data_IF_476041085895
#
_entry.id   IF_476041085895
#
_cell.length_a   1.000
_cell.length_b   1.000
_cell.length_c   1.000
_cell.angle_alpha   90.00
_cell.angle_beta   90.00
_cell.angle_gamma   90.00
#
_symmetry.space_group_name_H-M   'P 1'
#
loop_
_entity.id
_entity.type
_entity.pdbx_description
1 polymer ?
#
# COMPACT_ATOMS: atom_id res chain seq x y z
N UNK A 1 -10.51 20.59 -0.41
CA UNK A 1 -9.63 19.46 -0.92
C UNK A 1 -8.56 19.10 -0.38
N UNK A 2 -8.33 17.00 0.15
CA UNK A 2 -7.62 17.05 1.20
C UNK A 2 -5.93 16.39 0.43
N UNK A 3 -5.38 17.03 0.55
CA UNK A 3 -4.30 17.16 0.41
C UNK A 3 -3.05 16.06 0.49
N UNK A 4 -2.02 15.31 0.69
CA UNK A 4 -0.85 14.17 1.02
C UNK A 4 -0.58 15.30 2.06
N UNK A 5 0.02 15.01 3.20
CA UNK A 5 0.48 15.29 5.04
C UNK A 5 -0.58 15.72 5.53
N UNK A 6 -2.20 16.35 4.74
CA UNK A 6 -3.23 16.24 5.48
C UNK A 6 -3.62 15.44 7.00
N UNK A 7 -3.95 15.47 7.98
CA UNK A 7 -4.05 15.12 9.09
C UNK A 7 -5.38 15.17 9.47
N UNK A 8 -5.97 13.94 10.29
CA UNK A 8 -7.56 14.31 11.02
C UNK A 8 -7.47 13.26 11.85
N UNK A 9 -8.34 13.57 13.35
CA UNK A 9 -8.79 12.78 14.13
C UNK A 9 -9.84 11.96 13.29
N UNK A 10 -9.70 10.72 14.34
CA UNK A 10 -10.73 9.17 13.93
C UNK A 10 -11.38 9.37 15.08
N UNK A 11 -12.22 8.72 15.07
CA UNK A 11 -13.12 7.84 15.59
C UNK A 11 -13.62 6.66 15.55
N UNK A 12 -14.23 5.61 16.03
CA UNK A 12 -14.21 4.21 15.38
C UNK A 12 -15.69 3.78 15.55
N UNK A 13 -16.01 3.68 14.66
CA UNK A 13 -18.15 3.76 14.88
C UNK A 13 -17.89 1.39 14.60
N UNK A 14 -19.09 1.22 15.79
CA UNK A 14 -19.23 -0.06 15.66
C UNK A 14 -20.42 -0.51 14.99
N UNK A 15 -20.16 -1.23 14.34
CA UNK A 15 -21.13 -1.94 13.01
C UNK A 15 -21.86 -2.93 13.80
N UNK A 16 -23.11 -2.95 13.77
CA UNK A 16 -23.87 -3.73 14.90
C UNK A 16 -24.32 -5.49 13.97
N UNK A 17 -24.31 -5.44 13.01
CA UNK A 17 -24.19 -6.51 12.26
C UNK A 17 -23.39 -6.40 10.81
N UNK A 18 -22.10 -7.48 11.84
CA UNK A 18 -20.60 -7.39 11.16
C UNK A 18 -20.45 -8.74 10.17
N UNK A 19 -21.61 -9.34 10.81
CA UNK A 19 -21.73 -10.65 9.48
C UNK A 19 -22.39 -9.94 8.15
N UNK A 20 -23.00 -8.92 7.97
CA UNK A 20 -23.90 -8.37 7.38
C UNK A 20 -25.54 -9.51 6.62
N UNK A 21 -25.56 -10.19 7.77
CA UNK A 21 -26.61 -11.00 7.65
C UNK A 21 -27.93 -10.07 6.80
N UNK A 22 -28.45 -8.96 7.73
CA UNK A 22 -29.49 -8.47 7.03
C UNK A 22 -28.92 -6.68 6.21
N UNK A 23 -28.17 -6.03 6.78
CA UNK A 23 -27.34 -4.89 5.80
C UNK A 23 -26.46 -5.13 5.43
N UNK A 24 -25.48 -4.57 4.40
CA UNK A 24 -24.34 -4.35 3.68
C UNK A 24 -23.43 -4.03 4.89
N UNK A 25 -21.78 -4.07 5.50
CA UNK A 25 -21.49 -3.57 6.57
C UNK A 25 -20.89 -2.23 6.27
N UNK A 26 -20.44 -1.95 5.09
CA UNK A 26 -20.71 -0.39 4.29
C UNK A 26 -21.77 0.75 4.65
N UNK A 27 -22.65 -0.21 3.81
CA UNK A 27 -24.06 1.12 4.46
C UNK A 27 -24.55 1.24 6.16
N UNK A 28 -24.16 0.06 6.95
CA UNK A 28 -24.28 0.53 8.17
C UNK A 28 -23.33 1.56 8.72
N UNK A 29 -22.04 1.44 8.75
CA UNK A 29 -21.07 2.34 8.46
C UNK A 29 -21.52 4.07 8.05
N UNK A 30 -21.44 3.68 6.82
CA UNK A 30 -22.22 4.92 6.45
C UNK A 30 -23.44 5.88 7.22
N UNK A 31 -23.79 4.59 7.41
CA UNK A 31 -25.29 5.75 8.28
C UNK A 31 -24.97 6.38 9.31
N UNK A 32 -23.82 5.34 9.96
CA UNK A 32 -23.81 5.97 11.44
C UNK A 32 -22.43 7.08 11.29
N UNK A 33 -21.93 7.45 10.01
CA UNK A 33 -21.10 8.19 9.91
C UNK A 33 -19.09 8.24 9.56
N UNK A 34 -19.29 6.89 8.82
CA UNK A 34 -17.93 6.31 8.82
C UNK A 34 -17.32 6.75 7.51
N UNK A 35 -16.34 7.52 7.11
CA UNK A 35 -15.92 8.17 5.83
C UNK A 35 -16.08 6.67 5.19
N UNK A 36 -16.03 7.15 3.67
CA UNK A 36 -15.64 6.56 2.62
C UNK A 36 -14.45 6.44 1.89
N UNK A 37 -13.73 5.18 2.03
CA UNK A 37 -12.95 5.30 1.12
C UNK A 37 -12.91 4.31 -0.40
N UNK A 38 -12.71 4.81 -1.46
CA UNK A 38 -12.90 4.49 -2.85
C UNK A 38 -11.89 3.10 -3.29
N UNK A 39 -11.75 1.85 -3.40
CA UNK A 39 -11.52 1.09 -3.67
C UNK A 39 -10.48 0.30 -2.44
N UNK A 40 -11.00 0.43 -1.49
CA UNK A 40 -10.11 -0.11 -0.04
C UNK A 40 -9.81 -1.58 -0.30
N UNK A 41 -8.61 -1.97 -0.56
CA UNK A 41 -8.14 -3.36 -0.90
C UNK A 41 -6.87 -3.91 0.09
N UNK A 42 -5.49 -3.56 0.03
CA UNK A 42 -4.60 -4.09 1.06
C UNK A 42 -4.33 -2.95 2.49
N UNK A 43 -4.08 -3.95 3.87
CA UNK A 43 -3.96 -3.49 4.78
C UNK A 43 -2.53 -4.02 5.04
N UNK A 44 -1.71 -3.43 5.75
CA UNK A 44 -0.46 -3.49 6.65
C UNK A 44 -0.05 -2.65 7.67
N UNK A 45 0.28 -3.18 8.89
CA UNK A 45 0.93 -2.38 10.29
C UNK A 45 2.39 -2.26 10.15
N UNK A 46 2.93 -1.75 10.89
CA UNK A 46 4.49 -1.75 10.64
C UNK A 46 4.50 -0.62 12.26
N UNK A 47 5.77 -0.59 12.93
CA UNK A 47 6.12 0.01 14.15
C UNK A 47 7.33 1.81 13.08
N UNK A 48 7.29 2.30 13.78
CA UNK A 48 7.99 2.98 13.07
C UNK A 48 9.30 3.30 14.69
N UNK A 49 10.53 4.04 14.08
CA UNK A 49 11.73 4.36 15.37
C UNK A 49 11.57 4.35 16.28
N UNK A 50 10.69 4.50 16.90
CA UNK A 50 9.61 4.76 17.95
C UNK A 50 9.41 3.87 18.79
N UNK A 51 8.98 2.77 18.21
CA UNK A 51 8.04 1.58 18.27
C UNK A 51 6.46 2.15 18.10
N UNK A 52 6.02 3.19 17.08
CA UNK A 52 5.10 3.42 17.76
C UNK A 52 3.86 3.00 16.34
N UNK A 53 3.31 2.18 16.46
CA UNK A 53 2.03 1.35 15.73
C UNK A 53 1.48 2.15 14.76
N UNK A 54 2.04 2.31 12.86
CA UNK A 54 1.21 2.96 12.18
C UNK A 54 0.96 1.56 10.97
N UNK A 55 -0.69 1.83 10.40
CA UNK A 55 -1.10 1.32 9.79
C UNK A 55 -1.70 1.65 8.21
N UNK A 56 -1.00 1.66 7.40
CA UNK A 56 -1.36 1.94 5.79
C UNK A 56 -2.38 0.90 5.10
N UNK A 57 -2.93 1.80 4.65
CA UNK A 57 -3.88 0.68 3.12
C UNK A 57 -4.20 1.38 2.23
N UNK A 58 -4.14 0.60 0.84
CA UNK A 58 -4.91 1.30 -0.25
C UNK A 58 -5.96 1.42 -0.90
N UNK A 59 -5.95 2.93 -1.00
CA UNK A 59 -7.69 2.87 -2.15
C UNK A 59 -7.30 3.12 -3.57
N UNK A 60 -7.61 1.94 -4.29
CA UNK A 60 -7.30 1.95 -5.87
C UNK A 60 -8.03 2.86 -6.48
N UNK A 61 -9.07 3.32 -6.65
CA UNK A 61 -9.62 4.32 -7.16
C UNK A 61 -9.68 5.67 -6.12
N UNK A 62 -9.10 5.63 -5.23
CA UNK A 62 -8.91 7.41 -4.44
C UNK A 62 -8.06 8.57 -5.19
N UNK A 63 -8.60 9.46 -4.76
CA UNK A 63 -7.61 10.72 -5.16
C UNK A 63 -8.50 11.17 -6.83
N UNK A 64 -7.93 12.33 -6.89
CA UNK A 64 -8.52 13.40 -7.61
C UNK A 64 -8.26 12.57 -9.44
N UNK A 65 -7.63 11.86 -9.33
CA UNK A 65 -7.68 12.03 -10.57
C UNK A 65 -7.79 10.09 -10.84
N UNK A 66 -8.45 9.17 -9.57
CA UNK A 66 -8.92 8.33 -9.60
C UNK A 66 -8.08 7.55 -9.62
N UNK A 67 -6.27 7.57 -9.62
CA UNK A 67 -5.40 6.63 -10.11
C UNK A 67 -5.05 5.70 -8.73
N UNK A 68 -5.58 6.39 -7.68
CA UNK A 68 -4.75 5.26 -6.06
C UNK A 68 -4.62 6.21 -5.18
N UNK A 69 -4.70 5.94 -3.75
CA UNK A 69 -4.02 6.37 -2.64
C UNK A 69 -3.80 5.54 -1.44
N UNK A 70 -2.75 6.19 -1.07
CA UNK A 70 -2.67 5.50 0.73
C UNK A 70 -2.53 6.24 1.62
N UNK A 71 -3.25 5.74 2.68
CA UNK A 71 -3.87 5.93 3.32
C UNK A 71 -2.98 5.57 5.04
N UNK A 72 -2.63 6.67 5.84
CA UNK A 72 -1.95 5.85 7.42
C UNK A 72 -2.74 6.58 8.31
N UNK A 73 -3.11 5.34 9.48
CA UNK A 73 -3.58 6.15 10.26
C UNK A 73 -2.48 5.48 11.64
N UNK A 74 -2.28 6.51 12.76
CA UNK A 74 -1.85 5.87 13.63
C UNK A 74 -3.28 5.57 15.29
N UNK A 75 -2.95 4.35 15.11
CA UNK A 75 -3.82 4.13 16.44
C UNK A 75 -3.70 4.72 17.94
N UNK A 76 -2.11 4.62 18.12
CA UNK A 76 -2.00 5.73 19.80
C UNK A 76 -1.97 7.45 19.69
N UNK A 77 -2.22 7.67 17.88
CA UNK A 77 -2.71 9.31 18.04
C UNK A 77 -4.36 9.48 17.91
N UNK A 78 -5.18 7.97 17.46
CA UNK A 78 -6.12 8.23 16.66
C UNK A 78 -6.52 9.46 15.76
N UNK A 79 -5.19 9.17 14.59
CA UNK A 79 -5.03 10.42 13.59
C UNK A 79 -4.90 9.44 12.24
N UNK A 80 -5.35 9.70 11.28
CA UNK A 80 -5.42 9.45 9.98
C UNK A 80 -5.00 10.50 8.74
N UNK A 81 -3.84 10.17 8.01
CA UNK A 81 -3.08 11.48 6.98
C UNK A 81 -3.23 10.61 5.75
N UNK A 82 -3.13 11.23 4.89
CA UNK A 82 -3.31 10.91 3.72
C UNK A 82 -1.81 10.77 2.86
N UNK A 83 -1.06 9.83 2.67
CA UNK A 83 -0.14 9.70 2.92
C UNK A 83 0.71 9.61 1.52
N UNK A 84 0.22 9.10 0.59
CA UNK A 84 0.28 9.64 -0.96
C UNK A 84 -1.00 9.51 -1.42
N UNK A 85 -0.86 9.96 -2.61
CA UNK A 85 -1.57 10.57 -3.62
C UNK A 85 -1.07 10.30 -5.36
N UNK A 86 -1.59 9.43 -5.94
CA UNK A 86 -1.16 9.19 -7.20
C UNK A 86 -1.57 10.30 -8.35
N UNK A 87 -1.12 11.14 -8.89
CA UNK A 87 -1.40 11.72 -10.07
C UNK A 87 -0.68 11.54 -11.59
N UNK A 88 -0.13 10.49 -11.65
CA UNK A 88 0.33 10.04 -12.78
C UNK A 88 0.08 8.42 -12.53
N UNK A 89 -0.27 7.72 -13.67
CA UNK A 89 -0.05 6.50 -13.89
C UNK A 89 1.42 5.77 -13.87
N UNK A 90 1.98 6.38 -14.45
CA UNK A 90 3.29 5.79 -14.40
C UNK A 90 4.07 6.00 -12.61
N UNK A 91 3.59 6.59 -11.79
CA UNK A 91 3.73 6.72 -10.51
C UNK A 91 3.22 5.01 -10.00
N UNK A 92 2.12 5.32 -9.50
CA UNK A 92 1.08 4.29 -9.00
C UNK A 92 -0.59 4.39 -9.74
N UNK A 93 -0.82 3.28 -10.50
CA UNK A 93 -2.00 3.16 -10.72
C UNK A 93 -3.25 2.03 -10.02
N UNK A 94 -3.85 2.14 -9.50
CA UNK A 94 -4.62 0.72 -8.40
C UNK A 94 -3.98 0.46 -7.91
N UNK A 95 -2.98 0.35 -7.33
CA UNK A 95 -2.39 -0.08 -6.40
C UNK A 95 -3.12 -0.82 -5.03
N UNK A 96 -3.41 -2.33 -5.07
CA UNK A 96 -4.23 -3.04 -4.30
C UNK A 96 -3.42 -3.48 -3.40
N UNK A 97 -2.46 -5.09 -3.51
CA UNK A 97 -1.92 -5.69 -1.99
C UNK A 97 -0.54 -4.37 -1.66
N UNK A 98 -0.76 -4.76 -0.66
CA UNK A 98 1.02 -3.75 0.28
C UNK A 98 1.17 -4.84 1.56
N UNK A 99 2.82 -4.79 1.82
CA UNK A 99 3.54 -5.43 2.64
C UNK A 99 4.37 -4.17 3.49
N UNK A 100 5.45 -4.80 3.84
CA UNK A 100 6.25 -3.86 4.38
C UNK A 100 8.14 -5.12 3.97
N UNK A 101 8.69 -4.17 3.66
CA UNK A 101 9.99 -5.00 2.74
C UNK A 101 11.29 -4.91 4.16
N UNK A 102 11.76 -5.91 4.07
CA UNK A 102 13.38 -6.18 5.39
C UNK A 102 13.86 -4.76 4.93
N UNK A 103 13.59 -3.81 4.57
CA UNK A 103 14.84 -2.60 4.71
C UNK A 103 13.37 -1.36 4.92
N UNK A 104 12.56 -1.53 5.77
CA UNK A 104 11.76 -0.66 6.10
C UNK A 104 10.83 -0.38 5.12
N UNK A 105 10.33 0.29 3.90
CA UNK A 105 9.38 0.29 3.04
C UNK A 105 8.75 -0.29 2.88
N UNK A 106 7.62 0.54 2.37
CA UNK A 106 6.12 -0.13 1.90
C UNK A 106 6.69 -0.78 0.20
N UNK A 107 6.02 -1.79 0.33
CA UNK A 107 5.46 -2.32 -1.19
C UNK A 107 4.68 -2.86 -1.45
N UNK A 108 3.94 -2.27 -3.02
CA UNK A 108 2.59 -2.04 -3.24
C UNK A 108 2.77 -2.98 -5.00
N UNK A 109 1.73 -3.63 -4.86
CA UNK A 109 1.03 -4.37 -6.03
C UNK A 109 0.06 -3.42 -7.39
N UNK A 110 0.22 -3.40 -8.08
CA UNK A 110 -0.66 -2.74 -8.84
C UNK A 110 -2.24 -4.05 -9.11
N UNK A 111 -2.93 -3.39 -9.58
CA UNK A 111 -3.82 -3.92 -10.06
C UNK A 111 -5.12 -3.20 -10.84
N UNK A 112 -4.78 -2.57 -12.29
CA UNK A 112 -4.81 -1.75 -13.05
C UNK A 112 -5.38 -2.17 -14.24
N UNK A 113 -5.49 -3.36 -14.66
CA UNK A 113 -6.09 -4.01 -15.79
C UNK A 113 -5.06 -3.69 -16.86
N UNK A 114 -4.46 -3.19 -16.98
CA UNK A 114 -2.74 -2.87 -17.97
C UNK A 114 -2.23 -4.33 -18.45
N UNK A 115 -2.07 -4.28 -18.86
CA UNK A 115 -0.71 -5.18 -19.63
C UNK A 115 0.47 -5.01 -18.67
N UNK A 116 0.73 -4.45 -17.61
CA UNK A 116 2.14 -4.04 -17.51
C UNK A 116 1.92 -3.89 -15.92
N UNK A 117 1.11 -4.93 -15.14
CA UNK A 117 1.14 -4.32 -13.60
C UNK A 117 2.32 -4.17 -13.08
N UNK A 118 2.82 -3.26 -12.16
CA UNK A 118 4.24 -3.12 -11.50
C UNK A 118 4.14 -3.33 -10.18
N UNK A 119 5.48 -3.34 -10.00
CA UNK A 119 5.78 -4.02 -8.41
C UNK A 119 6.23 -2.42 -7.69
N UNK A 120 5.87 -1.91 -7.12
CA UNK A 120 6.01 -0.59 -6.81
C UNK A 120 7.04 -0.35 -4.92
N UNK A 121 8.02 0.02 -4.74
CA UNK A 121 8.66 0.71 -3.75
C UNK A 121 8.35 1.61 -3.36
N UNK A 122 8.27 2.50 -2.25
CA UNK A 122 7.53 3.34 -1.27
C UNK A 122 8.17 3.67 -0.06
N UNK A 123 9.22 4.56 0.17
CA UNK A 123 10.12 4.88 0.97
C UNK A 123 9.21 5.64 2.47
N UNK A 124 9.60 5.90 3.65
CA UNK A 124 9.20 6.36 4.43
C UNK A 124 8.28 8.07 4.45
N UNK A 125 8.94 8.39 3.65
CA UNK A 125 8.91 10.25 3.01
C UNK A 125 8.06 9.51 2.15
N UNK A 126 7.47 8.58 1.43
CA UNK A 126 6.70 8.91 0.37
C UNK A 126 7.21 8.94 -1.32
N UNK A 127 8.23 8.73 -1.40
CA UNK A 127 8.93 8.56 -2.54
C UNK A 127 8.69 7.17 -3.39
N UNK A 128 8.14 6.80 -4.31
CA UNK A 128 7.90 5.73 -5.09
C UNK A 128 9.63 5.40 -5.64
N UNK A 129 9.79 4.28 -6.06
CA UNK A 129 10.41 3.69 -6.87
C UNK A 129 9.87 2.22 -7.37
N UNK A 130 10.23 2.12 -8.91
CA UNK A 130 9.56 1.15 -9.66
C UNK A 130 10.36 -0.01 -9.27
N UNK A 131 10.09 -1.60 -8.82
CA UNK A 131 10.78 -2.73 -8.46
C UNK A 131 10.54 -3.95 -9.44
N UNK A 132 9.37 -4.13 -10.20
CA UNK A 132 9.32 -4.53 -11.29
C UNK A 132 8.22 -4.64 -12.28
N UNK A 133 7.78 -5.38 -12.91
CA UNK A 133 6.54 -5.30 -13.55
C UNK A 133 6.05 -7.21 -14.22
N UNK A 134 4.83 -7.20 -14.14
CA UNK A 134 4.94 -8.59 -14.75
C UNK A 134 4.77 -8.08 -16.52
N UNK A 135 5.27 -9.74 -16.82
CA UNK A 135 6.76 -9.56 -18.19
C UNK A 135 5.52 -9.78 -19.30
N UNK A 136 5.64 -10.07 -20.63
CA UNK A 136 4.95 -10.47 -21.57
C UNK A 136 3.80 -9.72 -22.03
N UNK A 137 3.34 -8.45 -22.22
CA UNK A 137 1.92 -7.89 -22.28
C UNK A 137 1.15 -8.65 -21.64
N UNK A 138 0.86 -8.86 -20.69
CA UNK A 138 -0.39 -9.24 -19.84
C UNK A 138 -1.24 -8.65 -18.89
N UNK A 139 -2.43 -8.86 -19.11
CA UNK A 139 -3.50 -8.02 -18.25
C UNK A 139 -2.94 -8.75 -16.06
N UNK A 140 -2.33 -9.29 -16.42
CA UNK A 140 -2.53 -10.23 -14.71
C UNK A 140 -1.86 -9.43 -13.67
N UNK A 141 -2.78 -8.95 -12.49
CA UNK A 141 -2.11 -8.58 -11.31
C UNK A 141 -1.00 -9.61 -11.16
N UNK A 142 -0.47 -8.50 -10.12
CA UNK A 142 0.24 -9.01 -8.72
C UNK A 142 -0.66 -9.51 -7.45
N UNK A 143 -0.80 -10.57 -7.18
CA UNK A 143 -2.01 -10.90 -6.21
C UNK A 143 -1.54 -11.23 -5.00
N UNK A 144 -0.32 -10.21 -4.62
CA UNK A 144 0.28 -10.01 -3.28
C UNK A 144 1.57 -10.79 -3.10
N UNK A 145 1.97 -10.54 -1.96
CA UNK A 145 3.54 -10.55 -1.30
C UNK A 145 3.95 -10.96 -0.51
N UNK A 146 5.14 -11.75 -0.30
CA UNK A 146 5.72 -11.85 1.10
C UNK A 146 7.10 -12.04 1.11
N UNK A 147 7.69 -12.34 2.27
CA UNK A 147 9.06 -12.31 2.78
C UNK A 147 9.42 -13.18 3.48
N UNK A 148 10.55 -14.04 3.16
CA UNK A 148 10.94 -15.37 3.92
C UNK A 148 11.23 -14.57 5.17
N UNK A 149 11.15 -15.48 6.74
CA UNK A 149 11.44 -14.59 7.77
C UNK A 149 13.06 -14.24 8.64
N UNK A 150 13.90 -14.89 7.18
CA UNK A 150 15.16 -14.05 7.29
C UNK A 150 15.01 -13.04 6.60
N UNK A 151 14.05 -12.35 5.56
CA UNK A 151 14.26 -11.52 4.46
C UNK A 151 15.27 -11.56 3.61
N UNK A 152 15.56 -12.83 3.18
CA UNK A 152 16.18 -12.55 2.09
C UNK A 152 15.27 -12.87 0.89
N UNK A 153 14.20 -13.81 0.84
CA UNK A 153 13.49 -14.39 -0.70
C UNK A 153 12.42 -13.35 -0.25
N UNK A 154 11.40 -12.51 -1.44
CA UNK A 154 10.35 -12.22 -1.98
C UNK A 154 9.86 -13.52 -2.43
N UNK A 155 8.36 -13.33 -2.21
CA UNK A 155 7.37 -14.41 -2.98
C UNK A 155 6.47 -13.59 -3.47
N UNK A 156 6.36 -13.86 -4.87
CA UNK A 156 4.76 -12.85 -5.01
C UNK A 156 4.19 -13.66 -6.35
N UNK A 157 2.71 -13.51 -6.15
CA UNK A 157 1.63 -14.25 -7.12
C UNK A 157 1.04 -13.77 -8.63
N UNK A 158 1.29 -14.71 -9.43
CA UNK A 158 0.57 -13.96 -10.47
C UNK A 158 -0.73 -14.47 -10.77
N UNK A 159 -1.73 -13.46 -10.65
CA UNK A 159 -3.30 -14.01 -10.48
C UNK A 159 -3.46 -15.59 -11.55
N UNK A 160 -3.60 -14.55 -12.80
CA UNK A 160 -4.28 -15.51 -13.65
C UNK A 160 -3.53 -16.63 -14.39
N UNK A 161 -2.29 -16.62 -14.31
CA UNK A 161 -1.71 -17.64 -14.03
C UNK A 161 -1.67 -18.46 -13.64
N UNK A 162 -1.43 -18.47 -11.98
CA UNK A 162 -1.53 -18.94 -11.19
C UNK A 162 -0.15 -19.68 -10.55
N UNK A 163 0.52 -18.14 -10.47
CA UNK A 163 2.06 -19.18 -10.67
C UNK A 163 2.60 -17.99 -9.36
N UNK A 164 3.57 -18.61 -8.48
CA UNK A 164 4.32 -18.14 -7.37
C UNK A 164 5.45 -18.38 -7.74
N UNK A 165 6.52 -16.66 -8.01
CA UNK A 165 7.56 -16.58 -8.04
C UNK A 165 8.10 -15.99 -6.79
N UNK A 166 9.89 -16.90 -6.57
CA UNK A 166 10.78 -16.51 -5.32
C UNK A 166 11.39 -15.45 -6.56
N UNK A 167 11.66 -14.37 -6.11
CA UNK A 167 12.89 -13.59 -6.46
C UNK A 167 13.79 -13.48 -5.41
N UNK A 168 14.93 -13.75 -5.27
CA UNK A 168 16.02 -13.78 -4.37
C UNK A 168 17.37 -12.58 -5.27
N UNK A 169 18.45 -12.12 -3.84
CA UNK A 169 19.03 -11.20 -4.74
C UNK A 169 19.51 -10.29 -3.57
N UNK A 170 20.64 -9.33 -3.87
CA UNK A 170 20.93 -8.14 -3.15
C UNK A 170 19.91 -6.68 -2.69
N UNK A 171 19.46 -7.15 -1.49
CA UNK A 171 18.35 -5.95 -1.28
C UNK A 171 19.19 -4.61 -1.00
N UNK A 172 20.41 -4.74 -0.91
CA UNK A 172 20.96 -3.31 -0.74
C UNK A 172 21.08 -2.58 -1.84
N UNK A 173 21.36 -3.04 -2.92
CA UNK A 173 21.26 -2.33 -4.09
C UNK A 173 19.97 -1.68 -4.65
N UNK A 174 18.72 -2.29 -4.15
CA UNK A 174 17.31 -1.69 -4.22
C UNK A 174 17.36 -0.73 -2.83
N UNK A 175 18.11 -0.80 -1.99
CA UNK A 175 18.47 0.38 -0.89
C UNK A 175 19.24 1.51 -1.65
N UNK A 176 20.26 0.88 -2.10
CA UNK A 176 20.97 2.22 -2.74
C UNK A 176 20.64 2.99 -4.53
N UNK A 177 19.60 2.12 -4.88
CA UNK A 177 19.17 2.56 -6.09
C UNK A 177 17.72 3.60 -5.56
N UNK A 178 17.37 3.50 -4.45
CA UNK A 178 16.12 4.25 -4.44
C UNK A 178 16.79 5.30 -3.38
N UNK A 179 17.80 5.41 -2.50
CA UNK A 179 18.09 6.11 -1.47
C UNK A 179 19.05 7.26 -3.04
N UNK A 180 19.09 7.00 -4.14
CA UNK A 180 19.41 7.85 -5.14
C UNK A 180 18.17 8.59 -5.69
N UNK A 181 16.91 8.29 -5.17
CA UNK A 181 15.50 8.99 -5.39
C UNK A 181 15.12 9.75 -4.61
N UNK A 182 15.49 9.36 -3.29
CA UNK A 182 14.74 9.92 -2.11
C UNK A 182 15.16 11.13 -1.77
N UNK A 183 15.41 12.59 -2.20
CA UNK A 183 15.97 13.51 -1.21
C UNK A 183 15.97 13.89 0.02
N UNK A 184 15.20 13.17 0.07
CA UNK A 184 14.97 13.77 2.25
C UNK A 184 15.69 12.25 2.84
N UNK A 185 16.47 11.36 2.66
CA UNK A 185 16.63 10.46 2.91
C UNK A 185 16.62 10.08 4.47
N UNK A 186 15.59 9.10 4.59
CA UNK A 186 15.60 8.77 6.37
C UNK A 186 16.03 7.28 6.38
N UNK A 187 17.41 7.08 6.17
CA UNK A 187 17.65 5.51 7.13
C UNK A 187 17.37 5.61 8.72
N UNK A 188 16.80 4.48 8.28
CA UNK A 188 16.60 3.59 9.60
C UNK A 188 17.03 2.22 9.51
N UNK A 189 18.32 2.48 10.44
CA UNK A 189 18.69 1.25 11.32
C UNK A 189 18.07 0.26 11.31
N UNK A 190 17.82 -1.05 11.15
CA UNK A 190 17.78 -2.07 11.33
C UNK A 190 18.53 -2.67 12.94
#
# INVERSE_FOLDING_TARGET
MISVGDNFPVEWVRIQDPLAKSTKTKIQGKKIGASIFNGGEGIIFTNDKNMTTNIFFTCKKGGKAGLGQIWKYSPVNSEISLFYESDNASNLWEGDNINITPWGDLIICEDNGSNACKLIGCTPNGTLYPLGRVAGNSSSEIAGICFSPDGKNMYLNIQDRGKTIAVTGDWNKIREYRDELDSNLVHYNS
#
